data_IF_167661893883
#
_entry.id   IF_167661893883
#
_cell.length_a   1.000
_cell.length_b   1.000
_cell.length_c   1.000
_cell.angle_alpha   90.00
_cell.angle_beta   90.00
_cell.angle_gamma   90.00
#
_symmetry.space_group_name_H-M   'P 1'
#
loop_
_entity.id
_entity.type
_entity.pdbx_description
1 polymer ?
#
# COMPACT_ATOMS: atom_id res chain seq x y z
N UNK A 1 -6.40 -47.57 -47.19
CA UNK A 1 -4.76 -48.45 -46.87
C UNK A 1 -5.18 -48.05 -44.92
N UNK A 2 -5.69 -48.49 -44.07
CA UNK A 2 -4.52 -49.49 -43.19
C UNK A 2 -3.36 -48.23 -42.43
N UNK A 3 -3.50 -48.48 -41.78
CA UNK A 3 -3.79 -48.88 -40.36
C UNK A 3 -3.83 -48.18 -38.63
N UNK A 4 -4.15 -49.17 -38.32
CA UNK A 4 -4.35 -49.16 -36.54
C UNK A 4 -3.28 -49.69 -36.02
N UNK A 5 -2.59 -49.16 -34.94
CA UNK A 5 -1.65 -50.05 -33.91
C UNK A 5 -2.39 -49.67 -32.58
N UNK A 6 -2.90 -50.28 -32.35
CA UNK A 6 -3.36 -50.50 -30.42
C UNK A 6 -2.24 -50.94 -29.97
N UNK A 7 -2.53 -50.21 -28.68
CA UNK A 7 -1.03 -50.74 -27.89
C UNK A 7 -1.97 -51.04 -26.41
N UNK A 8 -2.39 -52.21 -26.10
CA UNK A 8 -2.52 -53.39 -25.33
C UNK A 8 -1.64 -53.70 -24.31
N UNK A 9 -1.57 -53.31 -22.98
CA UNK A 9 -0.59 -53.55 -21.98
C UNK A 9 -0.96 -53.54 -20.19
N UNK A 10 -1.97 -55.03 -20.46
CA UNK A 10 -1.57 -56.13 -19.89
C UNK A 10 -1.63 -55.44 -17.74
N UNK A 11 -2.75 -56.12 -17.35
CA UNK A 11 -2.76 -56.62 -16.16
C UNK A 11 -1.88 -57.23 -15.72
N UNK A 12 -1.02 -56.97 -13.69
CA UNK A 12 -0.61 -58.09 -13.03
C UNK A 12 -1.42 -57.73 -11.62
N UNK A 13 -2.13 -59.00 -11.59
CA UNK A 13 -3.19 -59.03 -10.16
C UNK A 13 -1.26 -59.85 -9.68
N UNK A 14 -1.37 -59.29 -8.22
CA UNK A 14 -0.89 -59.80 -7.07
C UNK A 14 -1.35 -60.13 -5.51
N UNK A 15 -1.89 -61.28 -5.50
CA UNK A 15 -2.52 -61.23 -4.23
C UNK A 15 -1.35 -61.96 -2.68
N UNK A 16 -2.23 -62.25 -2.05
CA UNK A 16 -1.60 -62.50 -1.24
C UNK A 16 -0.82 -62.07 0.30
N UNK A 17 -1.24 -61.79 1.00
CA UNK A 17 -0.56 -62.61 2.58
C UNK A 17 -0.61 -61.69 3.38
N UNK A 18 -1.06 -62.10 4.52
CA UNK A 18 -1.04 -62.46 5.88
C UNK A 18 0.62 -61.84 6.80
N UNK A 19 -0.09 -61.26 7.75
CA UNK A 19 0.35 -61.32 9.22
C UNK A 19 -0.26 -60.48 10.11
N UNK A 20 -1.61 -61.03 11.09
CA UNK A 20 -2.19 -59.89 12.14
C UNK A 20 -1.38 -60.03 13.14
N UNK A 21 0.08 -58.63 13.83
CA UNK A 21 0.27 -59.27 14.76
C UNK A 21 -0.27 -57.85 15.68
N UNK A 22 -0.89 -58.52 16.69
CA UNK A 22 -1.25 -57.17 17.55
C UNK A 22 -0.41 -57.04 19.11
N UNK A 23 0.60 -55.92 18.39
CA UNK A 23 1.73 -55.32 19.34
C UNK A 23 0.77 -54.28 20.06
N UNK A 24 0.51 -54.75 21.11
CA UNK A 24 0.01 -53.61 22.07
C UNK A 24 1.04 -52.88 22.67
N UNK A 25 0.70 -51.16 21.79
CA UNK A 25 1.86 -50.28 22.02
C UNK A 25 0.93 -49.64 23.21
N UNK A 26 2.13 -49.96 24.25
CA UNK A 26 1.81 -48.91 25.65
C UNK A 26 1.99 -47.48 25.43
N UNK A 27 0.85 -46.60 25.19
CA UNK A 27 0.70 -45.39 25.19
C UNK A 27 0.96 -45.28 26.52
N UNK A 28 2.36 -44.80 26.54
CA UNK A 28 3.08 -43.76 27.57
C UNK A 28 2.72 -42.51 27.50
N UNK A 29 1.66 -42.13 27.79
CA UNK A 29 1.33 -40.79 27.84
C UNK A 29 1.69 -39.78 29.09
N UNK A 30 3.10 -39.46 28.31
CA UNK A 30 4.05 -38.19 28.91
C UNK A 30 2.78 -36.99 29.59
N UNK A 31 2.33 -37.09 30.24
CA UNK A 31 1.58 -35.61 30.85
C UNK A 31 3.25 -34.78 31.20
N UNK A 32 3.04 -34.29 29.91
CA UNK A 32 3.69 -32.69 30.34
C UNK A 32 4.13 -31.52 31.11
N UNK A 33 3.69 -31.33 32.52
CA UNK A 33 3.00 -30.16 33.21
C UNK A 33 3.72 -28.77 32.33
N UNK A 34 2.92 -28.40 31.42
CA UNK A 34 2.86 -27.01 31.49
C UNK A 34 3.89 -26.27 31.45
N UNK A 35 4.65 -26.48 30.07
CA UNK A 35 5.33 -25.25 29.47
C UNK A 35 4.68 -23.84 28.93
N UNK A 36 5.15 -23.09 29.46
CA UNK A 36 4.17 -21.76 29.20
C UNK A 36 4.20 -21.54 27.99
N UNK A 37 3.11 -21.71 27.34
CA UNK A 37 2.95 -21.24 26.20
C UNK A 37 2.78 -19.22 26.23
N UNK A 38 4.43 -18.88 25.89
CA UNK A 38 4.52 -17.65 25.81
C UNK A 38 3.93 -17.79 24.59
N UNK A 39 2.62 -16.75 24.67
CA UNK A 39 2.02 -16.08 23.13
C UNK A 39 3.48 -14.81 22.87
N UNK A 40 4.35 -15.39 21.99
CA UNK A 40 4.84 -14.40 21.40
C UNK A 40 3.40 -13.79 20.73
N UNK A 41 3.33 -12.79 20.44
CA UNK A 41 2.82 -11.59 20.21
C UNK A 41 3.79 -11.49 18.34
N UNK A 42 3.38 -12.44 17.28
CA UNK A 42 3.99 -12.18 16.15
C UNK A 42 3.67 -10.59 15.74
N UNK A 43 4.47 -9.63 15.99
CA UNK A 43 4.74 -8.58 15.35
C UNK A 43 3.99 -8.70 13.93
N UNK A 44 3.10 -7.59 13.60
CA UNK A 44 2.36 -7.43 12.43
C UNK A 44 3.21 -7.43 11.14
N UNK A 45 3.04 -8.03 10.21
CA UNK A 45 4.65 -7.87 9.12
C UNK A 45 4.18 -6.85 7.99
N UNK A 46 4.08 -6.21 7.62
CA UNK A 46 4.35 -5.00 6.54
C UNK A 46 4.16 -5.31 5.41
N UNK A 47 3.51 -4.98 4.07
CA UNK A 47 3.81 -5.40 3.42
C UNK A 47 4.59 -6.05 2.37
N UNK A 48 6.09 -5.11 2.17
CA UNK A 48 7.22 -5.32 1.40
C UNK A 48 7.90 -6.65 2.44
N UNK A 49 7.32 -6.40 3.82
CA UNK A 49 8.37 -8.24 4.68
C UNK A 49 7.70 -9.54 4.13
N UNK A 50 6.01 -8.88 3.72
CA UNK A 50 5.59 -9.97 3.33
C UNK A 50 5.49 -10.17 1.64
N UNK A 51 6.00 -9.84 1.00
CA UNK A 51 6.27 -9.98 -0.38
C UNK A 51 7.64 -10.32 -0.29
N UNK A 52 8.94 -9.83 0.59
CA UNK A 52 10.08 -10.44 1.05
C UNK A 52 9.99 -12.30 1.43
N UNK A 53 9.09 -12.26 2.09
CA UNK A 53 8.50 -13.81 2.47
C UNK A 53 8.31 -14.54 1.35
N UNK A 54 7.60 -14.22 0.43
CA UNK A 54 6.99 -14.84 -0.27
C UNK A 54 8.13 -15.20 -1.35
N UNK A 55 8.64 -14.10 -1.87
CA UNK A 55 9.60 -13.88 -2.98
C UNK A 55 11.13 -14.91 -2.41
N UNK A 56 11.34 -15.03 -1.10
CA UNK A 56 12.38 -15.55 -0.70
C UNK A 56 12.10 -16.98 -0.06
N UNK A 57 11.45 -17.43 -0.03
CA UNK A 57 10.70 -18.47 1.16
C UNK A 57 9.75 -19.80 0.51
N UNK A 58 9.57 -19.33 -0.91
CA UNK A 58 8.56 -20.77 -1.22
C UNK A 58 9.07 -21.62 -2.84
N UNK A 59 9.61 -22.31 -2.81
CA UNK A 59 9.66 -23.01 -3.30
C UNK A 59 8.74 -23.79 -4.27
N UNK A 60 8.36 -23.22 -5.88
CA UNK A 60 7.24 -23.10 -6.19
C UNK A 60 6.66 -22.33 -6.92
N UNK A 61 6.87 -20.84 -6.13
CA UNK A 61 6.20 -19.73 -7.33
C UNK A 61 7.14 -19.38 -8.21
N UNK A 62 6.44 -19.15 -9.17
CA UNK A 62 7.45 -19.23 -10.53
C UNK A 62 7.20 -18.19 -11.72
N UNK A 63 6.33 -17.21 -10.60
CA UNK A 63 6.56 -15.64 -10.82
C UNK A 63 7.39 -15.02 -11.16
N UNK A 64 7.31 -13.95 -12.05
CA UNK A 64 8.53 -13.18 -12.18
C UNK A 64 8.89 -11.83 -11.23
N UNK A 65 7.86 -11.45 -10.60
CA UNK A 65 7.40 -10.60 -9.90
C UNK A 65 6.24 -10.99 -9.08
N UNK A 66 6.28 -10.79 -7.71
CA UNK A 66 5.08 -11.06 -6.45
C UNK A 66 5.52 -9.85 -6.22
N UNK A 67 4.45 -8.74 -5.44
CA UNK A 67 4.20 -7.97 -4.48
C UNK A 67 2.73 -8.13 -4.34
N UNK A 68 2.80 -7.68 -2.44
CA UNK A 68 1.70 -7.79 -1.87
C UNK A 68 1.66 -5.96 -1.61
N UNK A 69 -0.43 -5.83 -2.85
CA UNK A 69 -0.75 -4.28 -2.22
C UNK A 69 -1.56 -4.47 -1.28
N UNK A 70 -2.23 -4.88 -0.57
CA UNK A 70 -2.70 -4.91 0.70
C UNK A 70 -2.76 -5.86 1.75
N UNK A 71 -2.75 -5.20 3.30
CA UNK A 71 -3.06 -6.29 4.22
C UNK A 71 -3.82 -5.64 5.21
N UNK A 72 -4.24 -7.13 6.38
CA UNK A 72 -5.22 -6.94 6.57
C UNK A 72 -6.03 -8.34 6.49
N UNK A 73 -6.77 -8.88 7.33
CA UNK A 73 -8.12 -9.94 6.53
C UNK A 73 -7.90 -10.07 5.40
N UNK A 74 -7.92 -9.87 4.36
CA UNK A 74 -7.78 -9.85 3.17
C UNK A 74 -6.35 -9.11 2.23
N UNK A 75 -5.51 -10.22 2.08
CA UNK A 75 -4.44 -9.89 1.54
C UNK A 75 -4.42 -10.55 0.53
N UNK A 76 -4.27 -8.80 -0.25
CA UNK A 76 -4.39 -8.96 -1.82
C UNK A 76 -2.51 -8.83 -3.01
N UNK A 77 -2.50 -9.82 -3.59
CA UNK A 77 -1.20 -10.12 -3.86
C UNK A 77 -1.30 -9.89 -5.61
N UNK A 78 -0.02 -9.31 -6.36
CA UNK A 78 -0.03 -9.12 -7.70
C UNK A 78 0.84 -10.42 -8.08
N UNK A 79 0.73 -10.80 -9.42
CA UNK A 79 1.70 -11.76 -9.39
C UNK A 79 1.85 -11.74 -11.05
N UNK A 80 2.98 -11.46 -11.54
CA UNK A 80 3.32 -11.58 -13.09
C UNK A 80 3.81 -13.23 -13.29
N UNK A 81 2.95 -13.19 -14.55
CA UNK A 81 3.03 -14.79 -15.28
C UNK A 81 3.12 -14.63 -16.71
N UNK A 82 4.03 -16.07 -17.30
CA UNK A 82 3.68 -15.74 -18.84
C UNK A 82 2.88 -16.26 -19.08
N UNK A 83 2.59 -15.79 -20.38
CA UNK A 83 1.31 -15.86 -21.39
C UNK A 83 0.65 -17.31 -21.84
N UNK A 84 1.51 -17.88 -21.48
CA UNK A 84 1.57 -19.31 -21.81
C UNK A 84 1.06 -20.20 -20.92
N UNK A 85 0.72 -19.48 -19.79
CA UNK A 85 0.59 -20.26 -18.18
C UNK A 85 -0.65 -20.87 -18.20
N UNK A 86 -0.89 -21.67 -17.98
CA UNK A 86 -2.39 -22.89 -18.00
C UNK A 86 -3.42 -22.52 -16.60
N UNK A 87 -4.55 -22.44 -16.84
CA UNK A 87 -5.26 -22.51 -15.51
C UNK A 87 -4.89 -22.97 -14.38
N UNK A 88 -4.11 -24.15 -14.84
CA UNK A 88 -4.07 -25.29 -13.87
C UNK A 88 -2.16 -24.44 -13.14
N UNK A 89 -1.72 -24.32 -13.82
CA UNK A 89 -0.65 -23.53 -12.90
C UNK A 89 -0.58 -22.28 -12.55
N UNK A 90 -1.23 -21.08 -13.09
CA UNK A 90 -2.27 -20.43 -11.97
C UNK A 90 -2.80 -20.53 -10.64
N UNK A 91 -3.47 -21.26 -10.48
CA UNK A 91 -4.05 -22.33 -9.16
C UNK A 91 -3.32 -22.48 -8.69
N UNK A 92 -2.37 -23.58 -8.82
CA UNK A 92 -1.39 -24.32 -8.36
C UNK A 92 -0.08 -22.73 -7.73
N UNK A 93 0.44 -21.96 -8.59
CA UNK A 93 1.19 -20.65 -8.22
C UNK A 93 0.23 -20.18 -7.19
N UNK A 94 -0.88 -19.82 -7.25
CA UNK A 94 -1.66 -19.17 -6.00
C UNK A 94 -1.86 -19.64 -4.51
N UNK A 95 -1.81 -21.14 -4.53
CA UNK A 95 -1.86 -22.39 -3.54
C UNK A 95 -0.50 -21.63 -3.09
N UNK A 96 0.89 -21.70 -3.47
CA UNK A 96 1.79 -21.58 -2.55
C UNK A 96 2.05 -20.46 -2.18
N UNK A 97 1.60 -19.14 -2.68
CA UNK A 97 1.28 -17.91 -2.33
C UNK A 97 0.79 -17.62 -1.55
N UNK A 98 -0.38 -18.53 -1.71
CA UNK A 98 -1.35 -17.99 -0.26
C UNK A 98 -0.31 -19.15 1.08
N UNK A 99 -0.26 -20.03 0.97
CA UNK A 99 0.16 -20.62 1.64
C UNK A 99 1.58 -20.17 2.21
N UNK A 100 1.94 -19.81 1.64
CA UNK A 100 3.78 -18.63 2.24
C UNK A 100 3.11 -17.45 3.28
N UNK A 101 1.87 -16.71 2.79
CA UNK A 101 1.42 -15.87 3.39
C UNK A 101 0.32 -16.22 4.33
N UNK A 102 -0.03 -17.33 4.30
CA UNK A 102 -0.92 -17.67 6.08
C UNK A 102 -0.03 -18.72 6.42
N UNK A 103 1.16 -18.89 6.17
CA UNK A 103 2.09 -19.60 7.32
C UNK A 103 2.95 -18.09 8.11
N UNK A 104 3.53 -17.20 7.31
CA UNK A 104 4.15 -16.02 7.96
C UNK A 104 3.32 -15.22 8.93
N UNK A 105 2.29 -15.02 8.63
CA UNK A 105 1.49 -13.81 9.16
C UNK A 105 -0.03 -14.78 9.35
N UNK A 106 0.06 -15.78 10.03
CA UNK A 106 -1.36 -16.63 10.47
C UNK A 106 -2.42 -15.88 10.96
N UNK A 107 -1.85 -14.48 11.88
CA UNK A 107 -2.84 -13.83 12.87
C UNK A 107 -3.59 -12.74 12.13
N UNK A 108 -2.73 -12.61 10.67
CA UNK A 108 -3.13 -11.43 10.27
C UNK A 108 -3.87 -11.71 8.61
N UNK A 109 -3.42 -13.03 8.34
CA UNK A 109 -3.80 -13.04 7.08
C UNK A 109 -5.37 -14.05 6.93
N UNK A 110 -6.59 -14.01 6.69
CA UNK A 110 -7.41 -14.93 6.88
C UNK A 110 -7.96 -15.38 5.21
N UNK A 111 -7.83 -14.34 4.15
CA UNK A 111 -8.16 -15.10 2.52
C UNK A 111 -7.05 -14.30 2.34
N UNK A 112 -6.45 -14.94 0.97
CA UNK A 112 -6.02 -14.15 0.05
C UNK A 112 -6.45 -13.89 -1.00
N UNK A 113 -6.22 -13.05 -1.86
CA UNK A 113 -6.60 -12.89 -3.24
C UNK A 113 -4.87 -12.65 -4.24
N UNK A 114 -5.14 -13.45 -5.07
CA UNK A 114 -4.17 -13.25 -5.86
C UNK A 114 -4.37 -12.96 -7.12
N UNK A 115 -4.11 -11.64 -8.25
CA UNK A 115 -4.51 -11.49 -9.15
C UNK A 115 -3.04 -11.79 -10.20
N UNK A 116 -3.22 -12.09 -11.24
CA UNK A 116 -2.22 -12.63 -12.25
C UNK A 116 -2.11 -11.79 -13.01
N UNK A 117 -1.01 -11.12 -13.67
CA UNK A 117 -1.14 -10.79 -14.88
C UNK A 117 -0.32 -11.55 -15.39
N UNK A 118 -0.92 -11.42 -17.39
CA UNK A 118 -0.44 -12.26 -18.51
C UNK A 118 0.03 -11.32 -19.51
N UNK A 119 0.89 -11.34 -19.90
CA UNK A 119 1.15 -10.47 -21.64
C UNK A 119 0.07 -11.07 -22.35
N UNK A 120 -0.89 -9.97 -23.14
CA UNK A 120 -2.21 -10.03 -24.14
C UNK A 120 -3.07 -11.07 -23.83
N UNK A 121 -3.26 -11.71 -22.00
CA UNK A 121 -4.77 -11.64 -21.59
C UNK A 121 -5.04 -11.13 -20.37
N UNK A 122 -6.53 -11.20 -20.22
CA UNK A 122 -6.99 -10.43 -19.34
C UNK A 122 -6.74 -10.52 -18.51
N UNK A 123 -6.62 -9.72 -16.90
CA UNK A 123 -6.26 -9.76 -15.35
C UNK A 123 -7.27 -10.75 -14.91
N UNK A 124 -6.90 -11.58 -14.23
CA UNK A 124 -7.55 -12.74 -13.52
C UNK A 124 -7.77 -13.23 -12.02
N UNK A 125 -8.16 -13.56 -11.64
CA UNK A 125 -7.64 -13.67 -10.06
C UNK A 125 -8.61 -14.71 -9.25
N UNK A 126 -7.74 -15.28 -8.32
CA UNK A 126 -8.07 -16.10 -7.55
C UNK A 126 -8.32 -15.95 -6.17
N UNK A 127 -9.33 -16.31 -5.08
CA UNK A 127 -9.83 -15.99 -3.51
C UNK A 127 -9.30 -17.66 -2.91
N UNK A 128 -8.49 -17.70 -2.23
CA UNK A 128 -7.93 -18.85 -1.45
C UNK A 128 -8.40 -18.60 0.06
N UNK A 129 -9.08 -19.33 0.65
CA UNK A 129 -9.43 -19.26 2.24
C UNK A 129 -8.14 -19.78 3.27
N UNK A 130 -7.99 -19.06 4.66
CA UNK A 130 -6.85 -20.46 4.97
C UNK A 130 -7.46 -21.44 5.57
N UNK A 131 -8.80 -21.84 5.78
CA UNK A 131 -9.00 -23.16 5.75
C UNK A 131 -9.10 -24.07 4.68
N UNK A 132 -8.83 -23.47 3.73
CA UNK A 132 -8.68 -24.46 2.62
C UNK A 132 -7.32 -24.96 2.58
N UNK A 133 -5.68 -23.99 3.05
CA UNK A 133 -5.00 -24.00 2.84
C UNK A 133 -4.95 -25.00 4.39
N UNK A 134 -5.54 -25.29 5.47
CA UNK A 134 -5.02 -25.98 6.56
C UNK A 134 -5.74 -27.18 6.26
N UNK A 135 -6.71 -27.45 5.71
CA UNK A 135 -7.59 -29.04 5.42
C UNK A 135 -6.40 -29.36 3.97
N UNK A 136 -6.00 -28.94 3.17
CA UNK A 136 -5.11 -29.35 2.71
C UNK A 136 -3.73 -29.80 3.56
N UNK A 137 -3.12 -28.54 4.20
CA UNK A 137 -2.01 -29.32 4.87
C UNK A 137 -2.29 -30.20 5.84
N UNK A 138 -3.17 -30.87 6.71
CA UNK A 138 -4.06 -31.62 7.09
C UNK A 138 -3.96 -32.85 6.83
N UNK A 139 -3.94 -33.05 5.22
CA UNK A 139 -4.00 -34.34 4.25
C UNK A 139 -5.81 -34.46 4.11
N UNK A 140 -6.48 -33.29 4.89
CA UNK A 140 -8.33 -33.33 4.87
C UNK A 140 -8.91 -33.73 3.39
N UNK A 141 -8.45 -32.72 2.31
CA UNK A 141 -8.86 -32.34 1.14
C UNK A 141 -7.40 -32.90 0.32
N UNK A 142 -7.53 -33.70 -0.69
CA UNK A 142 -6.53 -33.96 -2.20
C UNK A 142 -5.88 -32.90 -2.91
N UNK A 143 -5.29 -33.07 -3.90
CA UNK A 143 -4.54 -31.63 -4.32
C UNK A 143 -5.90 -31.56 -5.43
N UNK A 144 -6.21 -32.26 -6.32
CA UNK A 144 -7.43 -32.31 -7.33
C UNK A 144 -8.22 -31.83 -6.84
N UNK A 145 -8.59 -31.63 -5.80
CA UNK A 145 -10.00 -31.52 -5.13
C UNK A 145 -9.49 -30.26 -4.39
N UNK A 146 -8.86 -29.64 -4.18
CA UNK A 146 -8.31 -28.28 -3.77
C UNK A 146 -8.21 -27.70 -5.53
N UNK A 147 -7.75 -28.16 -5.89
CA UNK A 147 -7.62 -27.21 -7.43
C UNK A 147 -8.50 -27.20 -8.07
N UNK A 148 -9.67 -28.69 -8.04
CA UNK A 148 -10.90 -28.10 -8.62
C UNK A 148 -11.82 -27.10 -8.09
N UNK A 149 -11.54 -26.96 -7.00
CA UNK A 149 -12.96 -26.06 -5.56
C UNK A 149 -12.08 -24.67 -5.76
N UNK A 150 -10.92 -24.02 -6.52
CA UNK A 150 -10.52 -22.86 -6.91
C UNK A 150 -10.91 -22.24 -7.94
N UNK A 151 -11.92 -21.36 -8.19
CA UNK A 151 -12.77 -20.55 -9.20
C UNK A 151 -11.39 -19.55 -9.65
N UNK A 152 -11.02 -19.55 -11.27
CA UNK A 152 -10.11 -18.46 -11.66
C UNK A 152 -11.35 -17.54 -12.15
N UNK A 153 -11.50 -16.05 -11.86
CA UNK A 153 -12.83 -15.27 -12.23
C UNK A 153 -11.25 -14.30 -12.99
N UNK A 154 -12.26 -14.09 -14.16
CA UNK A 154 -11.27 -13.12 -15.09
C UNK A 154 -11.75 -11.62 -14.13
N UNK A 155 -10.89 -10.72 -13.99
CA UNK A 155 -11.07 -9.10 -13.94
C UNK A 155 -12.23 -8.59 -14.86
N UNK A 156 -13.47 -9.06 -14.71
CA UNK A 156 -13.98 -8.07 -15.75
C UNK A 156 -14.38 -6.39 -15.50
N UNK A 157 -14.16 -5.75 -16.34
CA UNK A 157 -13.76 -4.21 -16.70
C UNK A 157 -15.25 -4.21 -16.45
N UNK A 158 -16.23 -4.06 -15.86
CA UNK A 158 -17.46 -4.16 -15.96
C UNK A 158 -18.23 -3.24 -14.61
N UNK A 159 -16.96 -2.17 -14.20
CA UNK A 159 -17.13 -1.27 -13.24
C UNK A 159 -16.65 0.07 -13.09
N UNK A 160 -15.85 -0.02 -14.10
CA UNK A 160 -14.56 1.12 -14.57
C UNK A 160 -14.54 1.59 -16.39
N UNK A 161 -15.98 1.90 -16.52
CA UNK A 161 -15.91 2.21 -18.14
C UNK A 161 -15.08 3.39 -19.21
N UNK A 162 -14.45 3.70 -18.07
CA UNK A 162 -13.13 4.73 -18.45
C UNK A 162 -11.95 4.32 -18.63
N UNK A 163 -11.39 2.90 -18.07
CA UNK A 163 -10.23 2.26 -18.25
C UNK A 163 -10.34 1.06 -19.70
N UNK A 164 -9.44 1.71 -20.37
CA UNK A 164 -8.59 0.93 -21.58
C UNK A 164 -8.04 -0.15 -21.79
N UNK A 165 -8.39 -1.19 -22.21
CA UNK A 165 -7.56 -2.27 -22.25
C UNK A 165 -6.16 -1.83 -22.85
N UNK A 166 -4.97 -2.24 -22.30
CA UNK A 166 -3.51 -1.80 -22.47
C UNK A 166 -2.99 -2.18 -21.35
N UNK A 167 -1.81 -1.38 -21.72
CA UNK A 167 -0.54 -2.14 -21.00
C UNK A 167 -0.56 -1.52 -19.60
N UNK A 168 -0.31 -2.40 -18.40
CA UNK A 168 -0.47 -2.10 -16.66
C UNK A 168 -2.04 -2.27 -17.12
N UNK A 169 -2.74 -2.88 -17.42
CA UNK A 169 -4.37 -2.14 -17.85
C UNK A 169 -4.97 -2.56 -16.37
N UNK A 170 -4.52 -3.41 -15.06
CA UNK A 170 -4.80 -4.20 -14.01
C UNK A 170 -4.21 -2.68 -12.81
N UNK A 171 -3.06 -2.01 -13.08
CA UNK A 171 -2.48 -1.27 -12.06
C UNK A 171 -3.57 0.08 -12.41
N UNK A 172 -3.87 0.51 -13.53
CA UNK A 172 -4.58 0.83 -13.97
C UNK A 172 -6.07 0.95 -13.29
N UNK A 173 -6.60 0.17 -13.63
CA UNK A 173 -7.93 -0.15 -12.83
C UNK A 173 -7.95 -0.51 -11.35
N UNK A 174 -7.18 -0.86 -10.77
CA UNK A 174 -6.89 -0.39 -9.26
C UNK A 174 -6.57 1.11 -8.67
N UNK A 175 -5.82 1.78 -9.90
CA UNK A 175 -5.75 2.82 -8.73
C UNK A 175 -7.36 3.95 -9.35
N UNK A 176 -7.90 3.28 -10.61
CA UNK A 176 -9.61 3.69 -10.47
C UNK A 176 -10.16 3.34 -10.08
N UNK A 177 -10.09 2.24 -8.87
CA UNK A 177 -11.03 1.51 -7.96
C UNK A 177 -10.50 2.40 -6.36
N UNK A 178 -9.84 2.38 -6.63
CA UNK A 178 -9.16 3.69 -4.94
C UNK A 178 -9.34 4.87 -5.07
N UNK A 179 -9.56 5.61 -6.71
CA UNK A 179 -10.13 7.10 -6.97
C UNK A 179 -11.59 6.81 -6.70
N UNK A 180 -12.54 5.89 -7.02
CA UNK A 180 -13.88 5.02 -7.01
C UNK A 180 -14.01 5.12 -5.48
N UNK A 181 -13.25 4.55 -4.58
CA UNK A 181 -13.22 4.45 -3.36
C UNK A 181 -12.87 5.47 -2.69
N UNK A 182 -12.32 6.72 -2.60
CA UNK A 182 -11.79 8.18 -2.07
C UNK A 182 -13.61 8.94 -2.71
N UNK A 183 -14.31 8.94 -3.86
CA UNK A 183 -15.13 9.59 -4.13
C UNK A 183 -16.12 9.22 -3.51
N UNK A 184 -16.53 7.47 -3.02
CA UNK A 184 -17.62 7.49 -2.28
C UNK A 184 -17.41 7.92 -0.48
N UNK A 185 -16.22 7.93 -0.57
CA UNK A 185 -15.84 8.29 1.50
C UNK A 185 -15.91 9.79 1.05
N UNK A 186 -16.67 11.36 0.08
CA UNK A 186 -17.17 12.15 0.11
C UNK A 186 -15.57 13.01 -0.24
N UNK A 187 -14.51 12.49 -0.55
CA UNK A 187 -13.39 13.17 -0.71
C UNK A 187 -13.39 13.84 -2.39
N UNK A 188 -12.79 15.17 -2.45
CA UNK A 188 -12.31 15.68 -3.78
C UNK A 188 -11.62 14.79 -4.36
N UNK A 189 -11.78 14.18 -5.80
CA UNK A 189 -11.51 12.87 -6.41
C UNK A 189 -10.83 14.16 -7.96
N UNK A 190 -11.53 14.81 -8.04
CA UNK A 190 -11.47 15.32 -9.50
C UNK A 190 -9.97 15.45 -9.98
N UNK A 191 -9.21 15.51 -9.26
CA UNK A 191 -7.55 16.02 -10.05
C UNK A 191 -7.24 14.79 -9.79
N UNK A 192 -7.51 13.81 -9.34
CA UNK A 192 -6.92 12.15 -9.31
C UNK A 192 -7.80 11.88 -10.64
N UNK A 193 -8.96 12.07 -11.03
CA UNK A 193 -9.28 11.73 -12.28
C UNK A 193 -8.77 12.54 -13.41
N UNK A 194 -8.89 13.65 -13.47
CA UNK A 194 -7.67 14.17 -14.58
C UNK A 194 -6.42 13.35 -14.85
N UNK A 195 -5.66 13.19 -13.38
CA UNK A 195 -4.35 12.92 -13.76
C UNK A 195 -4.36 11.46 -14.39
N UNK A 196 -5.55 10.39 -14.02
CA UNK A 196 -5.53 9.07 -14.59
C UNK A 196 -6.57 9.38 -16.20
N UNK A 197 -7.14 10.29 -16.38
CA UNK A 197 -7.45 10.41 -18.15
C UNK A 197 -6.27 10.85 -18.93
N UNK A 198 -5.17 11.60 -18.05
CA UNK A 198 -3.83 11.99 -18.80
C UNK A 198 -3.37 10.58 -19.40
N UNK A 199 -3.36 9.66 -18.11
CA UNK A 199 -2.60 8.41 -18.14
C UNK A 199 -3.45 7.64 -19.59
N UNK A 200 -4.27 7.39 -19.18
CA UNK A 200 -5.06 6.66 -20.53
C UNK A 200 -4.98 7.20 -21.87
N UNK A 201 -5.28 8.48 -22.07
CA UNK A 201 -4.65 9.12 -23.22
C UNK A 201 -3.17 9.04 -23.74
N UNK A 202 -1.86 8.97 -22.84
CA UNK A 202 -0.89 8.43 -23.20
C UNK A 202 -0.69 7.09 -23.44
N UNK A 203 -1.36 5.92 -22.99
CA UNK A 203 -1.33 4.82 -23.37
C UNK A 203 -2.20 4.76 -24.58
N UNK A 204 -3.18 5.63 -24.98
CA UNK A 204 -4.03 5.52 -26.36
C UNK A 204 -2.76 6.12 -27.20
N UNK A 205 -2.02 6.73 -27.15
CA UNK A 205 -0.83 7.30 -27.92
C UNK A 205 0.99 6.35 -27.89
N UNK A 206 0.57 5.53 -27.57
CA UNK A 206 1.72 4.96 -27.14
C UNK A 206 2.41 5.27 -26.85
N UNK A 207 2.57 6.47 -25.50
CA UNK A 207 3.60 7.04 -24.60
C UNK A 207 3.74 5.83 -23.20
N UNK A 208 3.89 5.00 -23.68
CA UNK A 208 4.02 4.23 -21.79
C UNK A 208 4.34 4.39 -21.26
N UNK A 209 6.05 4.82 -21.53
CA UNK A 209 7.11 4.92 -20.19
C UNK A 209 6.90 6.40 -19.72
N UNK A 210 5.85 7.46 -19.90
CA UNK A 210 5.39 8.61 -19.57
C UNK A 210 4.21 8.29 -18.41
N UNK A 211 3.17 7.70 -19.35
CA UNK A 211 2.13 6.88 -18.62
C UNK A 211 2.44 6.15 -17.32
N UNK A 212 3.89 5.46 -17.28
CA UNK A 212 4.09 4.59 -16.22
C UNK A 212 4.58 5.67 -15.18
N UNK A 213 5.21 6.60 -15.33
CA UNK A 213 5.88 7.69 -14.49
C UNK A 213 4.85 8.27 -13.61
N UNK A 214 3.23 8.52 -14.42
CA UNK A 214 2.29 9.25 -13.97
C UNK A 214 1.82 8.42 -13.44
N UNK A 215 1.67 7.37 -13.53
CA UNK A 215 0.45 6.20 -12.64
C UNK A 215 1.48 5.61 -11.40
N UNK A 216 2.62 5.85 -11.56
CA UNK A 216 3.11 5.86 -10.09
C UNK A 216 3.32 6.80 -9.06
N UNK A 217 3.34 8.10 -9.93
CA UNK A 217 2.86 9.71 -9.25
C UNK A 217 1.53 9.37 -8.77
N UNK A 218 0.80 8.87 -9.62
CA UNK A 218 -0.96 8.77 -8.97
C UNK A 218 -1.12 7.89 -7.67
N UNK A 219 -0.64 6.75 -7.96
CA UNK A 219 -0.43 5.63 -7.12
C UNK A 219 0.28 6.41 -5.44
N UNK A 220 1.42 6.68 -5.40
CA UNK A 220 1.60 7.32 -4.15
C UNK A 220 1.01 8.57 -3.97
N UNK A 221 0.47 9.38 -4.83
CA UNK A 221 -0.64 10.80 -4.13
C UNK A 221 -2.30 9.73 -3.33
N UNK A 222 -2.49 8.99 -4.13
CA UNK A 222 -3.70 8.33 -3.26
C UNK A 222 -3.29 7.80 -2.48
N UNK A 223 -1.97 6.70 -1.59
CA UNK A 223 -1.91 6.09 -0.69
C UNK A 223 -1.71 7.41 0.43
N UNK A 224 -0.86 8.23 0.33
CA UNK A 224 -1.30 9.84 0.50
C UNK A 224 -2.45 10.09 1.38
N UNK A 225 -3.18 10.38 0.09
CA UNK A 225 -4.25 10.67 0.86
C UNK A 225 -5.24 9.49 1.76
N UNK A 226 -5.17 8.55 1.46
CA UNK A 226 -5.66 7.11 1.87
C UNK A 226 -5.25 7.06 3.72
N UNK A 227 -3.96 7.29 3.65
CA UNK A 227 -3.41 7.78 4.99
C UNK A 227 -4.24 8.41 5.57
N UNK A 228 -4.04 10.12 4.94
CA UNK A 228 -4.84 11.35 5.85
C UNK A 228 -6.25 10.78 6.21
N UNK A 229 -7.02 10.34 5.23
CA UNK A 229 -7.88 9.61 5.79
C UNK A 229 -8.46 8.81 6.89
N UNK A 230 -7.63 8.21 6.75
CA UNK A 230 -7.32 7.06 7.98
C UNK A 230 -7.38 7.65 9.36
N UNK A 231 -5.91 8.51 9.23
CA UNK A 231 -5.54 9.96 10.12
C UNK A 231 -6.92 9.93 11.05
N UNK A 232 -8.05 10.89 10.33
CA UNK A 232 -9.21 11.80 10.77
C UNK A 232 -9.96 11.33 10.76
N UNK A 233 -10.11 9.74 10.11
CA UNK A 233 -11.31 8.85 10.66
C UNK A 233 -10.91 7.94 12.05
N UNK A 234 -9.54 8.00 12.78
CA UNK A 234 -9.16 7.98 14.03
C UNK A 234 -9.31 8.58 14.97
N UNK A 235 -9.29 10.09 14.58
CA UNK A 235 -9.44 11.16 15.41
C UNK A 235 -10.90 11.44 15.64
N UNK A 236 -11.61 11.23 14.70
CA UNK A 236 -13.03 11.35 15.05
C UNK A 236 -13.67 9.73 15.53
N UNK A 237 -12.75 9.37 15.90
CA UNK A 237 -13.54 7.85 16.74
C UNK A 237 -13.34 8.69 18.18
N UNK A 238 -12.46 9.72 18.57
CA UNK A 238 -12.67 9.94 19.99
C UNK A 238 -11.25 8.85 20.74
N UNK A 239 -10.81 7.68 19.94
CA UNK A 239 -9.35 7.58 20.09
C UNK A 239 -8.43 8.80 19.48
N UNK A 240 -8.10 9.36 20.87
CA UNK A 240 -7.17 10.63 20.14
C UNK A 240 -5.61 10.11 19.65
N UNK A 241 -5.84 11.17 18.47
CA UNK A 241 -3.99 11.31 17.73
C UNK A 241 -3.21 10.81 18.74
N UNK A 242 -2.27 9.72 18.76
CA UNK A 242 -1.30 9.15 19.91
C UNK A 242 -0.62 10.69 20.07
N UNK A 243 -0.92 10.98 21.33
CA UNK A 243 -0.08 12.37 21.59
C UNK A 243 1.20 12.19 21.14
N UNK A 244 2.10 12.45 20.17
CA UNK A 244 3.27 12.64 20.04
C UNK A 244 3.58 13.41 21.21
N UNK A 245 4.13 12.64 22.01
CA UNK A 245 4.69 12.63 23.07
C UNK A 245 5.95 13.68 23.18
N UNK A 246 5.84 14.83 23.42
CA UNK A 246 6.94 16.03 23.41
C UNK A 246 7.19 15.95 24.37
N UNK A 247 8.39 14.89 24.72
CA UNK A 247 8.84 14.58 25.93
C UNK A 247 9.66 15.85 26.37
N UNK A 248 9.06 16.75 27.02
CA UNK A 248 9.23 18.25 27.55
C UNK A 248 9.12 17.99 28.65
N UNK A 249 10.56 17.26 29.21
CA UNK A 249 11.17 17.23 30.89
C UNK A 249 12.49 17.19 31.14
N UNK A 250 12.56 18.82 31.15
CA UNK A 250 13.72 18.58 32.22
C UNK A 250 15.20 18.64 31.85
N UNK A 251 16.22 19.10 31.77
CA UNK A 251 17.42 19.14 31.77
C UNK A 251 17.69 21.32 31.87
N UNK A 252 17.91 21.57 32.86
CA UNK A 252 18.84 22.59 33.25
C UNK A 252 20.23 21.95 32.98
N UNK A 253 20.73 23.08 32.26
CA UNK A 253 22.39 22.71 32.07
C UNK A 253 23.04 21.68 31.29
N UNK A 254 23.21 22.03 29.77
CA UNK A 254 24.47 21.62 29.23
C UNK A 254 24.85 21.38 28.09
N UNK A 255 25.18 22.51 27.51
CA UNK A 255 25.60 22.88 25.67
C UNK A 255 26.55 20.98 25.23
N UNK A 256 25.25 19.88 24.51
CA UNK A 256 25.96 19.40 23.89
C UNK A 256 24.87 19.20 22.69
N UNK A 257 25.92 19.12 21.54
CA UNK A 257 25.45 19.46 20.06
C UNK A 257 24.40 18.56 19.89
N UNK A 258 23.35 19.07 19.36
CA UNK A 258 21.70 18.62 18.64
C UNK A 258 22.59 17.70 17.28
N UNK A 259 23.34 16.33 17.66
CA UNK A 259 23.08 15.41 16.63
C UNK A 259 22.29 14.38 16.88
N UNK A 260 21.35 14.44 15.36
CA UNK A 260 20.72 13.01 15.28
C UNK A 260 19.48 12.17 15.36
N UNK A 261 18.66 12.42 15.19
CA UNK A 261 17.41 11.15 15.41
C UNK A 261 18.16 9.47 14.73
N UNK A 262 17.97 9.01 15.64
CA UNK A 262 18.55 7.68 15.36
C UNK A 262 17.31 7.63 14.40
N UNK A 263 17.47 7.28 13.48
CA UNK A 263 16.47 6.60 11.88
C UNK A 263 17.86 5.58 11.95
N UNK A 264 17.16 4.32 11.92
CA UNK A 264 17.99 2.75 11.59
C UNK A 264 18.94 3.07 10.49
N UNK A 265 20.13 2.81 11.00
CA UNK A 265 20.99 2.74 9.63
C UNK A 265 21.05 1.73 8.91
N UNK A 266 20.46 1.56 7.69
CA UNK A 266 20.60 1.05 6.37
C UNK A 266 19.85 1.38 5.40
N UNK A 267 18.75 2.11 5.53
CA UNK A 267 18.20 2.22 3.37
C UNK A 267 18.37 3.62 3.56
N UNK A 268 20.21 3.81 2.80
CA UNK A 268 19.81 5.04 2.05
C UNK A 268 18.80 5.12 1.37
N UNK A 269 18.23 6.34 1.76
CA UNK A 269 17.27 6.75 -0.09
C UNK A 269 17.93 6.65 -0.98
N UNK A 270 17.66 5.68 -2.29
CA UNK A 270 18.34 6.09 -3.31
C UNK A 270 17.37 6.12 -4.46
N UNK A 271 16.23 7.42 -4.05
CA UNK A 271 14.96 7.59 -5.14
C UNK A 271 15.61 8.87 -5.63
N UNK A 272 16.14 9.21 -6.83
CA UNK A 272 16.00 10.60 -7.19
C UNK A 272 14.78 11.14 -7.53
N UNK A 273 13.90 12.35 -7.33
CA UNK A 273 12.84 12.31 -8.19
C UNK A 273 13.67 12.74 -9.78
N UNK A 274 12.43 12.75 -11.09
CA UNK A 274 12.48 12.91 -12.06
C UNK A 274 12.51 14.61 -12.74
N UNK A 275 11.92 15.46 -11.49
CA UNK A 275 12.40 16.77 -11.48
C UNK A 275 13.39 16.90 -10.64
N UNK A 276 14.37 16.41 -10.23
CA UNK A 276 15.57 16.73 -9.53
C UNK A 276 16.25 18.22 -9.70
N UNK A 277 16.49 18.00 -10.68
CA UNK A 277 16.95 19.55 -11.74
C UNK A 277 16.47 21.05 -11.24
N UNK A 278 15.29 20.84 -10.92
CA UNK A 278 14.23 21.92 -10.83
C UNK A 278 14.37 21.97 -9.63
N UNK A 279 14.00 20.99 -9.14
CA UNK A 279 14.22 21.40 -7.28
C UNK A 279 15.23 21.69 -7.19
N UNK A 280 16.38 21.27 -7.35
CA UNK A 280 17.91 21.75 -6.44
C UNK A 280 17.96 23.51 -7.13
N UNK A 281 17.36 23.80 -8.42
CA UNK A 281 17.45 24.98 -9.06
C UNK A 281 16.44 25.97 -7.90
N UNK A 282 15.21 25.33 -7.72
CA UNK A 282 14.34 26.10 -6.93
C UNK A 282 14.92 26.22 -5.43
N UNK A 283 15.15 25.47 -4.74
CA UNK A 283 15.62 24.82 -3.46
C UNK A 283 16.89 26.17 -3.31
N UNK A 284 17.66 26.53 -4.13
CA UNK A 284 19.11 27.47 -4.47
C UNK A 284 18.44 28.76 -4.34
N UNK A 285 16.95 29.31 -4.99
CA UNK A 285 17.03 30.42 -5.48
C UNK A 285 15.92 30.95 -4.30
N UNK A 286 14.89 29.50 -3.59
CA UNK A 286 14.26 30.37 -2.31
C UNK A 286 14.49 30.08 -0.86
N UNK A 287 15.35 29.38 -0.55
CA UNK A 287 16.04 28.95 0.58
C UNK A 287 16.58 29.62 1.44
N UNK A 288 17.25 30.52 0.71
CA UNK A 288 17.48 31.78 1.69
C UNK A 288 16.31 32.33 2.11
N UNK A 289 15.32 33.05 1.48
CA UNK A 289 14.17 33.92 1.42
C UNK A 289 13.19 33.07 2.24
N UNK A 290 12.99 32.04 2.39
CA UNK A 290 12.21 30.85 3.25
C UNK A 290 12.90 31.02 4.55
N UNK A 291 14.08 30.63 4.73
CA UNK A 291 14.81 30.82 6.12
C UNK A 291 14.62 32.48 6.73
N UNK A 292 15.03 33.40 6.11
CA UNK A 292 14.34 34.51 6.95
C UNK A 292 13.04 34.84 7.23
N UNK A 293 12.15 34.47 6.23
CA UNK A 293 10.21 34.25 6.63
C UNK A 293 10.47 33.43 7.98
N UNK A 294 10.69 32.04 7.94
CA UNK A 294 10.54 31.46 9.12
C UNK A 294 11.47 31.93 10.18
N UNK A 295 12.96 32.60 10.00
CA UNK A 295 13.35 32.88 11.18
C UNK A 295 12.34 34.17 11.92
N UNK A 296 11.81 35.13 11.14
CA UNK A 296 11.01 36.12 11.37
C UNK A 296 9.72 35.88 12.22
N UNK A 297 9.50 34.88 12.14
CA UNK A 297 8.38 33.85 13.01
C UNK A 297 8.87 33.08 14.20
N UNK A 298 9.47 32.27 14.37
CA UNK A 298 10.48 31.29 14.91
C UNK A 298 11.99 31.51 14.69
N UNK A 299 12.53 32.07 15.07
CA UNK A 299 14.54 32.13 14.68
C UNK A 299 14.85 30.55 15.31
N UNK A 300 13.99 30.07 16.21
CA UNK A 300 14.77 28.65 16.67
C UNK A 300 15.16 27.47 15.31
N UNK A 301 13.35 27.24 14.62
CA UNK A 301 13.37 26.95 13.02
C UNK A 301 14.09 27.44 12.23
N UNK A 302 14.13 28.79 12.30
CA UNK A 302 14.97 29.47 11.50
C UNK A 302 16.77 29.32 10.93
N UNK A 303 17.11 29.03 12.41
CA UNK A 303 18.37 28.64 12.81
C UNK A 303 18.32 27.08 12.63
N UNK A 304 17.64 26.45 12.48
CA UNK A 304 17.45 24.70 12.02
C UNK A 304 17.32 24.57 10.55
N UNK A 305 16.82 25.47 9.91
CA UNK A 305 16.62 25.55 8.56
C UNK A 305 17.87 25.83 7.65
N UNK A 306 18.75 26.81 8.47
CA UNK A 306 20.22 27.07 7.97
C UNK A 306 21.12 25.90 7.98
N UNK A 307 20.97 25.06 9.34
CA UNK A 307 22.06 23.27 9.04
C UNK A 307 21.66 22.70 8.34
N UNK A 308 19.91 22.69 7.81
CA UNK A 308 19.50 21.81 6.84
C UNK A 308 20.25 22.20 5.42
N UNK A 309 20.14 23.40 4.58
CA UNK A 309 20.64 23.98 3.94
C UNK A 309 22.01 23.52 3.69
N UNK A 310 23.19 23.73 4.88
CA UNK A 310 24.35 23.75 4.48
C UNK A 310 24.43 22.08 4.32
N UNK A 311 23.90 21.33 5.13
CA UNK A 311 23.95 19.69 4.53
C UNK A 311 23.18 19.47 3.24
N UNK A 312 22.63 19.89 2.73
CA UNK A 312 21.99 19.80 1.18
C UNK A 312 22.71 20.38 0.35
N UNK A 313 23.73 21.50 0.58
CA UNK A 313 24.71 21.97 -0.20
C UNK A 313 25.54 21.09 -0.34
N UNK A 314 26.21 20.57 0.95
CA UNK A 314 27.33 19.78 1.04
C UNK A 314 26.84 18.38 0.32
N UNK A 315 26.05 17.73 0.80
CA UNK A 315 25.37 16.48 -0.43
C UNK A 315 25.19 16.98 -1.47
N UNK A 316 24.54 17.60 -2.35
CA UNK A 316 24.68 18.19 -3.37
C UNK A 316 25.98 18.22 -4.17
N UNK A 317 27.15 18.71 -3.52
CA UNK A 317 28.74 19.10 -3.76
C UNK A 317 29.33 17.84 -4.02
N UNK A 318 29.45 16.56 -3.14
CA UNK A 318 29.38 15.90 -3.19
C UNK A 318 28.77 14.38 -3.97
N UNK A 319 27.75 14.78 -4.86
CA UNK A 319 27.38 13.98 -5.57
C UNK A 319 26.28 12.86 -5.04
N UNK A 320 25.79 12.95 -3.71
CA UNK A 320 24.85 12.06 -3.13
C UNK A 320 23.77 13.04 -2.59
N UNK A 321 22.96 12.57 -4.57
CA UNK A 321 21.87 13.51 -4.70
C UNK A 321 20.51 13.04 -3.97
N UNK A 322 20.29 11.56 -3.67
CA UNK A 322 19.45 11.04 -3.09
C UNK A 322 19.35 11.67 -1.82
N UNK A 323 20.77 11.43 -1.10
CA UNK A 323 20.47 12.17 0.14
C UNK A 323 19.96 13.57 0.32
N UNK A 324 20.63 14.58 -0.33
CA UNK A 324 20.03 15.69 -0.65
C UNK A 324 18.67 15.88 -0.92
N UNK A 325 18.07 15.21 -1.56
CA UNK A 325 16.60 15.12 -2.14
C UNK A 325 15.96 15.04 -0.65
N UNK A 326 16.60 14.07 -0.09
CA UNK A 326 15.86 13.53 1.24
C UNK A 326 15.61 14.47 2.32
N UNK A 327 16.89 15.58 2.44
CA UNK A 327 17.14 16.75 3.20
C UNK A 327 16.12 17.76 2.55
N UNK A 328 16.09 18.06 1.56
CA UNK A 328 14.99 19.25 0.42
C UNK A 328 13.71 18.92 0.92
N UNK A 329 13.17 17.27 1.08
CA UNK A 329 12.24 16.83 2.03
C UNK A 329 11.60 17.88 3.06
N UNK A 330 12.53 17.50 3.95
CA UNK A 330 12.69 17.33 5.44
C UNK A 330 12.56 19.41 5.72
N UNK A 331 13.48 20.08 4.39
CA UNK A 331 13.50 21.97 4.61
C UNK A 331 11.88 21.76 4.45
N UNK A 332 11.47 21.35 3.14
CA UNK A 332 9.52 21.88 2.89
C UNK A 332 9.07 21.42 4.18
N UNK A 333 8.75 20.13 4.56
CA UNK A 333 8.19 19.92 6.00
C UNK A 333 8.26 21.09 6.68
N UNK A 334 9.69 21.49 7.28
CA UNK A 334 10.05 22.37 8.23
C UNK A 334 9.39 23.60 7.60
N UNK A 335 9.49 24.28 6.80
CA UNK A 335 9.00 25.65 6.68
C UNK A 335 7.56 25.66 6.21
N UNK A 336 6.42 24.61 5.45
CA UNK A 336 5.34 24.28 5.91
C UNK A 336 4.84 24.86 7.37
N UNK A 337 5.27 23.79 8.09
CA UNK A 337 4.98 23.47 9.41
C UNK A 337 5.04 24.99 9.80
N UNK A 338 6.12 26.15 9.88
CA UNK A 338 6.27 27.37 10.35
C UNK A 338 5.49 28.42 9.50
N UNK A 339 5.26 28.30 8.49
CA UNK A 339 4.67 29.24 8.06
C UNK A 339 2.88 29.09 7.67
N UNK A 340 2.59 27.78 7.51
CA UNK A 340 1.20 26.69 7.20
C UNK A 340 0.69 27.30 5.37
N UNK A 341 1.88 27.64 4.90
CA UNK A 341 1.78 27.72 3.43
C UNK A 341 2.80 26.95 2.92
N UNK A 342 2.18 26.29 1.02
CA UNK A 342 3.40 25.48 0.92
C UNK A 342 4.44 26.32 -0.27
N UNK A 343 5.99 26.88 0.10
CA UNK A 343 6.40 27.60 -0.25
C UNK A 343 6.73 27.42 -1.42
N UNK A 344 6.48 26.34 -1.96
CA UNK A 344 6.71 25.83 -3.13
C UNK A 344 6.09 25.34 -4.27
N UNK A 345 4.78 26.04 -3.91
CA UNK A 345 3.52 26.17 -4.69
C UNK A 345 3.77 27.31 -5.94
N UNK A 346 3.49 27.02 -7.54
CA UNK A 346 3.64 27.90 -8.38
C UNK A 346 3.26 29.32 -8.14
N UNK A 347 3.66 30.26 -8.08
CA UNK A 347 3.30 31.76 -7.96
C UNK A 347 1.83 31.90 -9.10
N UNK A 348 0.47 32.07 -8.59
CA UNK A 348 -0.28 32.32 -9.25
C UNK A 348 -1.22 30.59 -9.13
N UNK A 349 -0.95 29.97 -8.72
CA UNK A 349 -2.37 28.98 -8.52
C UNK A 349 -3.42 29.86 -7.35
N UNK A 350 -5.15 29.39 -7.53
CA UNK A 350 -5.63 30.60 -6.73
C UNK A 350 -5.69 30.40 -5.28
N UNK A 351 -5.33 30.97 -4.51
CA UNK A 351 -5.16 31.13 -3.25
C UNK A 351 -6.85 31.04 -2.38
N UNK A 352 -6.79 30.01 -2.67
CA UNK A 352 -8.38 29.32 -2.01
C UNK A 352 -8.40 29.97 -0.85
N UNK A 353 -9.02 31.04 -0.81
CA UNK A 353 -9.51 31.70 0.77
C UNK A 353 -10.36 30.50 1.24
N UNK A 354 -9.53 29.65 2.13
CA UNK A 354 -10.51 29.42 3.45
C UNK A 354 -11.06 30.45 4.16
N UNK A 355 -12.32 30.79 4.10
CA UNK A 355 -12.95 31.45 4.89
C UNK A 355 -12.52 30.81 6.45
N UNK A 356 -11.72 31.68 7.21
CA UNK A 356 -11.78 30.72 8.31
C UNK A 356 -13.17 30.70 9.46
N UNK A 357 -13.61 29.57 10.13
CA UNK A 357 -14.55 28.97 10.84
C UNK A 357 -15.16 30.20 11.84
N UNK A 358 -16.17 30.94 11.00
CA UNK A 358 -16.85 32.14 11.54
C UNK A 358 -17.44 31.80 12.64
N UNK A 359 -17.64 32.03 14.02
CA UNK A 359 -17.65 31.84 15.49
C UNK A 359 -19.54 32.36 15.11
N UNK A 360 -20.12 31.44 14.81
CA UNK A 360 -21.64 31.46 14.99
C UNK A 360 -21.98 31.75 16.45
N UNK A 361 -22.10 33.60 16.31
CA UNK A 361 -22.46 33.54 17.59
C UNK A 361 -24.28 33.76 17.39
N UNK A 362 -24.62 32.65 18.24
CA UNK A 362 -26.34 32.90 18.15
C UNK A 362 -26.95 33.31 19.57
N UNK A 363 -27.26 34.62 18.43
CA UNK A 363 -28.30 35.59 19.21
C UNK A 363 -29.76 35.04 19.00
N UNK A 364 -30.54 34.94 19.76
CA UNK A 364 -31.66 35.31 20.17
C UNK A 364 -32.65 35.54 20.04
N UNK A 365 -33.89 34.57 18.89
CA UNK A 365 -34.71 35.02 17.81
C UNK A 365 -35.60 35.54 19.18
N UNK A 366 -36.08 37.07 18.48
CA UNK A 366 -37.38 37.61 19.31
C UNK A 366 -38.19 37.07 18.27
N UNK A 367 -39.24 36.95 19.55
CA UNK A 367 -41.09 36.78 19.06
C UNK A 367 -41.31 37.66 18.45
N UNK A 368 -42.33 38.04 17.79
CA UNK A 368 -43.24 38.54 16.77
C UNK A 368 -43.96 37.93 15.73
N UNK A 369 -45.30 37.92 16.26
CA UNK A 369 -46.16 38.77 16.59
C UNK A 369 -46.51 40.07 16.11
N UNK A 370 -47.83 39.97 14.95
CA UNK A 370 -48.53 40.31 14.12
C UNK A 370 -49.37 39.43 12.81
N UNK A 371 -50.17 39.67 13.12
CA UNK A 371 -51.65 40.52 12.49
C UNK A 371 -51.89 40.98 11.45
N UNK A 372 -52.87 40.14 10.86
CA UNK A 372 -53.51 39.96 9.78
C UNK A 372 -53.99 41.46 9.43
N UNK A 373 -54.34 41.97 8.30
CA UNK A 373 -56.12 42.11 7.90
C UNK A 373 -55.98 41.45 5.98
N UNK A 374 -57.26 42.49 5.71
CA UNK A 374 -58.07 41.56 5.54
C UNK A 374 -59.00 41.41 4.36
N UNK A 375 -59.85 39.81 3.85
CA UNK A 375 -60.60 39.95 2.58
C UNK A 375 -61.33 41.21 2.69
N UNK A 376 -61.24 41.66 1.04
CA UNK A 376 -62.16 42.57 0.48
C UNK A 376 -62.01 42.33 -0.89
N UNK A 377 -63.25 41.85 -1.57
CA UNK A 377 -63.57 42.42 -3.28
C UNK A 377 -63.30 40.90 -4.08
#
# INVERSE_FOLDING_TARGET
MKGLMTGKRHCQDSAAGGLIFPLAIIMLVFVFPGLPTQSAERRALSAPELSALISNGTSGVTSTNVRVTSIGPLVTVLADKDANADDRDLKIEAMFIAKALIQGAPAQTETVKVIFFQQGKEGRFITISKQSVADYGAGRMSADKLLSSLVLNTVTPEKAPNVLPGEQYERRLLAWERIEKLKKQGTGVVRFEEIFRGIEDMIKAGNSEEALQKLTFLETKLSDQEELLKQAKNSQRGLGVPAVRNVQGQTSGRSASFTGSNVAPNQQPTFIPPDADRLEQTFKQQSNELINQVSAKDSSTGQRLRVLKQQIEQNLSSGNRPQAFALIHQFHTAVQSAIGTDPFAPPGGPQGGGMPPGAGNGGPMRPGGGEGPPDQF
#
